data_IF_841547316343
#
_entry.id   IF_841547316343
#
_cell.length_a   1.000
_cell.length_b   1.000
_cell.length_c   1.000
_cell.angle_alpha   90.00
_cell.angle_beta   90.00
_cell.angle_gamma   90.00
#
_symmetry.space_group_name_H-M   'P 1'
#
loop_
_entity.id
_entity.type
_entity.pdbx_description
1 polymer ?
#
# COMPACT_ATOMS: atom_id res chain seq x y z
N UNK A 1 5.32 2.76 -45.23
CA UNK A 1 5.18 2.76 -43.91
C UNK A 1 5.48 1.35 -43.01
N UNK A 2 6.90 1.45 -42.55
CA UNK A 2 7.32 -0.13 -42.33
C UNK A 2 6.50 -1.22 -40.94
N UNK A 3 5.63 -1.64 -41.35
CA UNK A 3 4.86 -2.69 -40.88
C UNK A 3 5.71 -3.44 -39.71
N UNK A 4 6.87 -3.54 -39.66
CA UNK A 4 7.84 -3.87 -38.45
C UNK A 4 8.10 -2.72 -37.27
N UNK A 5 8.13 -1.58 -37.54
CA UNK A 5 8.09 -0.34 -36.80
C UNK A 5 7.14 -0.42 -35.85
N UNK A 6 5.95 -0.68 -36.63
CA UNK A 6 4.69 -0.44 -36.54
C UNK A 6 3.90 -1.86 -35.13
N UNK A 7 4.54 -2.43 -35.53
CA UNK A 7 4.33 -3.70 -34.69
C UNK A 7 5.49 -4.00 -33.42
N UNK A 8 6.20 -3.29 -33.68
CA UNK A 8 7.31 -3.08 -32.30
C UNK A 8 6.77 -2.23 -31.08
N UNK A 9 5.99 -1.01 -31.98
CA UNK A 9 5.43 0.29 -30.99
C UNK A 9 4.34 -0.19 -29.98
N UNK A 10 3.64 -0.86 -30.96
CA UNK A 10 2.70 -1.92 -30.19
C UNK A 10 2.67 -2.74 -29.19
N UNK A 11 3.20 -3.65 -29.31
CA UNK A 11 3.94 -4.20 -28.43
C UNK A 11 4.63 -3.49 -27.11
N UNK A 12 5.39 -2.91 -27.34
CA UNK A 12 6.10 -2.14 -26.34
C UNK A 12 4.69 -1.01 -25.94
N UNK A 13 3.74 -0.46 -25.95
CA UNK A 13 2.58 -0.34 -25.76
C UNK A 13 1.88 -1.00 -24.54
N UNK A 14 1.67 -2.59 -25.36
CA UNK A 14 0.84 -3.59 -24.90
C UNK A 14 1.43 -4.09 -23.46
N UNK A 15 3.07 -3.93 -23.41
CA UNK A 15 3.62 -4.54 -22.24
C UNK A 15 3.45 -3.42 -21.33
N UNK A 16 3.63 -1.87 -21.63
CA UNK A 16 3.59 -0.97 -20.56
C UNK A 16 2.23 -0.96 -19.50
N UNK A 17 1.17 -1.40 -20.80
CA UNK A 17 -0.35 -1.10 -19.92
C UNK A 17 -0.57 -1.83 -19.69
N UNK A 18 0.07 -3.51 -19.82
CA UNK A 18 0.06 -4.67 -18.82
C UNK A 18 0.48 -4.91 -17.06
N UNK A 19 1.80 -4.01 -17.82
CA UNK A 19 2.65 -4.12 -16.27
C UNK A 19 1.92 -2.84 -15.44
N UNK A 20 1.53 -1.57 -15.72
CA UNK A 20 0.09 -0.81 -14.81
C UNK A 20 -1.15 -1.24 -14.25
N UNK A 21 -1.39 -2.45 -14.71
CA UNK A 21 -2.70 -3.27 -14.72
C UNK A 21 -2.47 -4.13 -13.41
N UNK A 22 -1.48 -4.70 -13.21
CA UNK A 22 -1.03 -5.68 -12.02
C UNK A 22 -1.05 -4.43 -10.88
N UNK A 23 -0.36 -3.32 -10.73
CA UNK A 23 0.32 -2.80 -9.43
C UNK A 23 -1.63 -1.84 -8.84
N UNK A 24 -2.50 -1.89 -9.90
CA UNK A 24 -3.78 -1.40 -9.35
C UNK A 24 -5.22 -2.61 -8.89
N UNK A 25 -4.64 -4.01 -8.89
CA UNK A 25 -5.64 -5.21 -8.45
C UNK A 25 -5.12 -6.28 -7.55
N UNK A 26 -4.53 -5.75 -6.84
CA UNK A 26 -4.23 -6.67 -5.31
C UNK A 26 -4.07 -5.68 -3.90
N UNK A 27 -4.84 -5.22 -4.18
CA UNK A 27 -4.95 -4.50 -2.30
C UNK A 27 -5.32 -5.47 -1.44
N UNK A 28 -4.64 -6.08 -0.45
CA UNK A 28 -5.00 -6.79 0.79
C UNK A 28 -5.88 -6.49 1.48
N UNK A 29 -6.95 -7.55 2.04
CA UNK A 29 -7.83 -7.58 2.64
C UNK A 29 -7.22 -7.05 4.37
N UNK A 30 -5.89 -7.70 3.96
CA UNK A 30 -5.07 -7.02 5.98
C UNK A 30 -4.43 -6.36 5.47
N UNK A 31 -3.57 -5.30 5.69
CA UNK A 31 -1.91 -5.26 5.80
C UNK A 31 -1.57 -5.00 7.65
N UNK A 32 -0.23 -4.92 7.67
CA UNK A 32 0.61 -4.43 8.63
C UNK A 32 1.54 -3.23 8.65
N UNK A 33 1.77 -2.77 10.13
CA UNK A 33 2.36 -1.70 10.15
C UNK A 33 3.25 -1.75 11.44
N UNK A 34 4.72 -1.61 11.49
CA UNK A 34 5.68 -1.79 12.71
C UNK A 34 6.59 -0.59 12.32
N UNK A 35 7.46 -0.45 13.39
CA UNK A 35 8.46 0.66 13.29
C UNK A 35 9.90 0.84 12.50
N UNK A 36 9.92 -1.07 12.86
CA UNK A 36 11.32 -1.34 11.55
C UNK A 36 10.15 -1.51 9.76
N UNK A 37 9.68 -0.91 9.81
CA UNK A 37 8.91 -1.27 8.48
C UNK A 37 9.36 -0.74 7.44
N UNK A 38 8.92 -0.55 6.43
CA UNK A 38 9.48 0.20 5.12
C UNK A 38 7.84 0.54 4.04
N UNK A 39 7.39 1.87 3.93
CA UNK A 39 6.64 1.65 3.02
C UNK A 39 6.64 1.39 1.57
N UNK A 40 7.75 1.06 0.98
CA UNK A 40 8.18 0.40 -0.25
C UNK A 40 7.82 -1.40 -0.03
N UNK A 41 7.18 -1.56 1.19
CA UNK A 41 7.12 -3.00 1.54
C UNK A 41 5.68 -3.20 0.73
N UNK A 42 5.37 -4.91 0.45
CA UNK A 42 3.89 -5.18 0.32
C UNK A 42 3.01 -4.65 1.78
N UNK A 43 3.76 -4.44 2.08
CA UNK A 43 2.98 -4.10 4.06
C UNK A 43 2.02 -5.94 4.15
N UNK A 44 2.85 -6.75 4.66
CA UNK A 44 2.15 -8.25 4.76
C UNK A 44 2.94 -7.68 6.20
N UNK A 45 2.09 -9.34 7.02
CA UNK A 45 3.28 -9.60 7.85
C UNK A 45 4.15 -9.63 8.51
N UNK A 46 5.08 -9.99 7.20
CA UNK A 46 7.11 -10.03 7.03
C UNK A 46 7.36 -9.29 6.79
N UNK A 47 6.67 -8.35 5.85
CA UNK A 47 7.39 -7.06 5.42
C UNK A 47 6.28 -5.75 5.01
N UNK A 48 6.20 -5.58 6.75
CA UNK A 48 5.10 -4.40 7.07
C UNK A 48 5.44 -3.18 6.48
N UNK A 49 4.89 -2.40 6.62
CA UNK A 49 4.84 -0.71 5.57
C UNK A 49 5.29 -0.01 7.39
N UNK A 50 5.93 1.05 7.23
CA UNK A 50 6.40 2.26 8.17
C UNK A 50 5.21 3.02 8.76
N UNK A 51 4.32 3.26 7.81
CA UNK A 51 3.19 4.08 8.54
C UNK A 51 1.88 4.20 7.79
N UNK A 52 1.04 4.48 8.47
CA UNK A 52 -0.57 3.93 8.13
C UNK A 52 -0.77 4.44 7.07
N UNK A 53 -0.28 5.52 6.18
CA UNK A 53 -0.84 6.15 5.05
C UNK A 53 0.45 5.15 4.04
N UNK A 54 1.26 4.38 4.33
CA UNK A 54 1.50 3.34 3.41
C UNK A 54 0.81 2.29 3.38
N UNK A 55 0.61 1.78 4.47
CA UNK A 55 -0.36 0.93 4.71
C UNK A 55 -1.87 0.96 4.12
N UNK A 56 -2.61 2.04 4.08
CA UNK A 56 -3.54 2.65 3.82
C UNK A 56 -3.77 2.31 1.98
N UNK A 57 -2.82 3.20 1.43
CA UNK A 57 -2.72 2.57 -0.24
C UNK A 57 -2.93 1.04 -0.67
N UNK A 58 -2.42 0.54 0.09
CA UNK A 58 -2.30 -1.15 -0.22
C UNK A 58 -3.35 -1.51 0.33
N UNK A 59 -4.04 -1.39 1.17
CA UNK A 59 -5.16 -2.03 1.64
C UNK A 59 -7.29 -1.83 1.15
N UNK A 60 -7.23 -2.82 0.79
CA UNK A 60 -8.97 -3.13 0.14
C UNK A 60 -9.64 -2.10 1.26
N UNK A 61 -10.16 -1.83 0.27
CA UNK A 61 -12.02 -0.94 1.05
C UNK A 61 -12.95 -1.83 1.60
N UNK A 62 -12.82 -1.50 3.21
CA UNK A 62 -13.48 -2.40 4.03
C UNK A 62 -12.36 -3.04 4.72
N UNK A 63 -11.26 -3.31 4.33
CA UNK A 63 -10.00 -3.57 5.23
C UNK A 63 -9.66 -3.98 6.70
N UNK A 64 -8.41 -4.50 6.81
CA UNK A 64 -7.80 -3.75 7.81
C UNK A 64 -6.29 -3.45 7.63
N UNK A 65 -5.89 -3.12 9.48
CA UNK A 65 -4.18 -2.28 9.21
C UNK A 65 -4.09 -3.16 10.81
N UNK A 66 -3.26 -3.68 11.15
CA UNK A 66 -2.50 -4.39 11.97
C UNK A 66 -1.32 -3.85 12.53
N UNK A 67 -1.25 -3.11 13.67
CA UNK A 67 0.30 -2.66 14.55
C UNK A 67 0.84 -4.38 14.95
N UNK A 68 2.22 -4.00 14.70
CA UNK A 68 3.00 -5.71 14.86
C UNK A 68 3.65 -5.27 16.16
N UNK A 69 4.12 -3.99 16.47
CA UNK A 69 4.81 -3.48 17.53
C UNK A 69 4.49 -1.92 18.06
N UNK A 70 4.78 -1.90 19.10
CA UNK A 70 4.45 -0.22 19.82
C UNK A 70 4.37 0.49 18.88
N UNK A 71 4.37 1.97 18.86
CA UNK A 71 4.61 3.24 17.95
C UNK A 71 3.64 4.28 17.41
N UNK A 72 4.30 5.23 17.06
CA UNK A 72 3.82 6.17 16.70
C UNK A 72 3.68 6.10 14.73
N UNK A 73 2.78 5.94 14.05
CA UNK A 73 2.33 5.33 12.49
C UNK A 73 2.86 6.27 11.71
N UNK A 74 2.83 7.53 11.81
CA UNK A 74 2.29 8.74 10.88
C UNK A 74 1.09 9.21 10.95
N UNK A 75 0.17 10.09 10.18
CA UNK A 75 -1.34 10.70 10.21
C UNK A 75 -1.54 9.62 8.89
N UNK A 76 -2.55 9.22 8.74
CA UNK A 76 -3.08 9.07 8.17
C UNK A 76 -4.41 9.76 7.77
N UNK A 77 -4.58 9.67 6.23
CA UNK A 77 -6.22 10.55 5.93
C UNK A 77 -6.72 9.07 5.76
N UNK A 78 -8.39 8.99 5.98
CA UNK A 78 -9.01 8.16 6.08
C UNK A 78 -10.30 8.69 4.42
N UNK A 79 -9.91 7.58 3.39
CA UNK A 79 -10.68 8.24 2.32
C UNK A 79 -11.52 7.04 1.88
N UNK A 80 -11.37 6.00 2.55
CA UNK A 80 -12.07 4.33 2.31
C UNK A 80 -12.89 4.05 4.09
N UNK A 81 -13.88 3.04 3.71
CA UNK A 81 -13.74 1.94 4.95
C UNK A 81 -12.83 1.76 5.50
N UNK A 82 -12.00 1.50 6.75
CA UNK A 82 -11.18 0.86 6.92
C UNK A 82 -10.76 0.95 8.59
N UNK A 83 -10.55 -0.47 9.11
CA UNK A 83 -10.72 -0.73 10.34
C UNK A 83 -8.70 -0.43 10.89
N UNK A 84 -8.06 0.17 11.64
CA UNK A 84 -7.29 0.35 11.97
C UNK A 84 -6.75 -0.27 13.08
N UNK A 85 -6.56 -1.29 13.61
CA UNK A 85 -6.23 -2.51 14.83
C UNK A 85 -4.82 -2.08 15.54
N UNK A 86 -4.71 -1.12 16.69
CA UNK A 86 -4.03 -1.49 17.66
C UNK A 86 -3.90 -2.85 18.75
N UNK A 87 -4.58 -3.17 18.53
CA UNK A 87 -4.61 -4.84 19.73
C UNK A 87 -3.99 -5.81 19.86
N UNK A 88 -3.40 -5.96 20.73
CA UNK A 88 -2.04 -6.12 21.80
C UNK A 88 -0.95 -5.57 21.38
N UNK A 89 -0.96 -4.00 20.96
CA UNK A 89 0.42 -3.32 21.17
C UNK A 89 -0.08 -1.90 21.55
N UNK A 90 0.75 -0.92 21.86
CA UNK A 90 0.15 0.63 21.85
C UNK A 90 1.07 1.01 20.40
N UNK A 91 -0.57 1.60 19.64
CA UNK A 91 -0.20 2.38 18.84
C UNK A 91 -0.60 4.06 18.12
N UNK A 92 -0.19 5.02 17.93
CA UNK A 92 -1.05 5.99 18.16
C UNK A 92 -0.53 6.75 16.96
N UNK A 93 -1.56 7.63 16.35
CA UNK A 93 -1.70 8.41 15.26
C UNK A 93 -1.14 10.00 15.91
N UNK A 94 -0.01 10.09 15.09
CA UNK A 94 0.56 11.50 15.31
C UNK A 94 0.33 12.73 14.21
N UNK A 95 -0.70 13.87 14.46
CA UNK A 95 -0.69 14.64 13.46
C UNK A 95 0.28 15.75 14.53
N UNK A 96 0.72 16.94 13.37
CA UNK A 96 1.37 17.94 13.88
C UNK A 96 0.24 19.09 13.98
N UNK A 97 0.17 19.85 15.16
CA UNK A 97 -1.21 20.76 14.59
C UNK A 97 -0.87 22.06 14.06
N UNK A 98 -1.28 22.55 12.87
CA UNK A 98 -1.52 23.72 12.30
C UNK A 98 -1.99 25.17 13.39
#
# INVERSE_FOLDING_TARGET
MNKTRFALKALSFLVITLACASAAHAQATRTWVSGVGDDANPCSRTAPCKTFAGAISKTADGGEIDCIDPGGFGTVTITKSITIDGNGTFASILAAGT
#
